data_IF_536318813771
#
_entry.id   IF_536318813771
#
_cell.length_a   1.000
_cell.length_b   1.000
_cell.length_c   1.000
_cell.angle_alpha   90.00
_cell.angle_beta   90.00
_cell.angle_gamma   90.00
#
_symmetry.space_group_name_H-M   'P 1'
#
loop_
_entity.id
_entity.type
_entity.pdbx_description
1 polymer ?
#
# COMPACT_ATOMS: atom_id res chain seq x y z
N UNK A 1 -14.70 -3.59 -5.89
CA UNK A 1 -14.23 -3.99 -4.82
C UNK A 1 -15.42 -5.38 -5.08
N UNK A 2 -15.03 -6.85 -4.27
CA UNK A 2 -15.80 -7.97 -5.01
C UNK A 2 -17.02 -8.61 -3.71
N UNK A 3 -16.39 -7.64 -2.40
CA UNK A 3 -17.45 -8.25 -1.64
C UNK A 3 -16.95 -9.52 -1.00
N UNK A 4 -15.48 -9.90 -1.05
CA UNK A 4 -15.56 -11.40 -0.37
C UNK A 4 -14.27 -10.72 0.09
N UNK A 5 -13.66 -12.27 0.95
CA UNK A 5 -12.37 -12.03 1.67
C UNK A 5 -11.44 -12.34 0.52
N UNK A 6 -10.05 -11.71 0.64
CA UNK A 6 -9.09 -11.83 -0.08
C UNK A 6 -7.73 -11.60 0.77
N UNK A 7 -6.57 -12.26 0.58
CA UNK A 7 -5.40 -12.39 0.46
C UNK A 7 -4.26 -11.26 -0.52
N UNK A 8 -3.90 -10.38 -0.07
CA UNK A 8 -2.68 -9.94 -0.73
C UNK A 8 -1.74 -10.31 -0.05
N UNK A 9 -0.54 -10.93 -1.37
CA UNK A 9 0.75 -11.44 -0.46
C UNK A 9 1.50 -10.48 -1.60
N UNK A 10 2.72 -9.88 -0.93
CA UNK A 10 3.55 -8.57 -1.38
C UNK A 10 4.69 -9.42 -0.83
N UNK A 11 5.57 -8.66 -1.10
CA UNK A 11 7.29 -8.71 -0.41
C UNK A 11 7.90 -7.27 -0.41
N UNK A 12 8.92 -6.84 0.82
CA UNK A 12 9.21 -5.48 1.45
C UNK A 12 10.17 -5.82 0.29
N UNK A 13 10.45 -4.56 -0.45
CA UNK A 13 11.15 -4.17 -1.52
C UNK A 13 12.53 -4.13 -1.19
N UNK A 14 13.15 -3.76 -0.12
CA UNK A 14 14.39 -3.68 0.91
C UNK A 14 14.96 -5.01 0.96
N UNK A 15 14.51 -5.74 1.95
CA UNK A 15 14.74 -7.40 2.19
C UNK A 15 14.33 -8.56 1.47
N UNK A 16 13.45 -8.42 0.93
CA UNK A 16 12.95 -9.53 -0.08
C UNK A 16 11.81 -10.19 1.09
N UNK A 17 11.62 -9.59 2.02
CA UNK A 17 10.26 -10.21 3.70
C UNK A 17 9.14 -10.18 3.11
N UNK A 18 8.56 -11.20 3.23
CA UNK A 18 7.03 -11.70 3.26
C UNK A 18 6.06 -10.23 3.54
N UNK A 19 5.22 -9.69 3.48
CA UNK A 19 3.74 -9.08 3.94
C UNK A 19 2.33 -9.74 2.94
N UNK A 20 1.80 -10.21 4.11
CA UNK A 20 0.35 -10.48 4.19
C UNK A 20 -0.36 -9.83 4.54
N UNK A 21 -1.29 -9.04 4.11
CA UNK A 21 -3.35 -9.07 4.15
C UNK A 21 -3.97 -9.63 4.02
N UNK A 22 -4.44 -10.62 5.15
CA UNK A 22 -6.03 -10.96 4.70
C UNK A 22 -6.66 -10.29 5.17
N UNK A 23 -7.88 -10.12 4.42
CA UNK A 23 -9.34 -9.36 4.64
C UNK A 23 -9.89 -10.27 5.26
N UNK A 24 -10.95 -10.61 6.47
CA UNK A 24 -11.80 -11.15 6.75
C UNK A 24 -12.83 -10.30 7.26
N UNK A 25 -14.18 -11.04 6.88
CA UNK A 25 -15.67 -10.03 6.84
C UNK A 25 -15.13 -8.20 6.39
N UNK A 26 -14.02 -7.60 5.56
CA UNK A 26 -13.69 -6.64 5.43
C UNK A 26 -12.58 -6.06 6.76
N UNK A 27 -12.49 -6.76 7.43
CA UNK A 27 -11.80 -6.25 8.13
C UNK A 27 -10.09 -7.22 7.81
N UNK A 28 -8.57 -6.08 7.77
CA UNK A 28 -7.74 -6.71 7.53
C UNK A 28 -6.85 -6.89 8.68
N UNK A 29 -6.38 -7.99 8.54
CA UNK A 29 -4.99 -8.96 8.89
C UNK A 29 -4.16 -8.48 8.49
N UNK A 30 -3.29 -8.13 9.01
CA UNK A 30 -1.34 -7.59 8.37
C UNK A 30 -0.25 -8.58 9.24
N UNK A 31 0.49 -9.15 8.20
CA UNK A 31 1.46 -10.01 8.98
C UNK A 31 2.92 -9.49 7.72
N UNK A 32 3.84 -8.96 8.22
CA UNK A 32 3.84 -8.50 9.92
C UNK A 32 3.34 -7.66 10.83
N UNK A 33 2.76 -7.75 11.75
CA UNK A 33 1.94 -6.90 12.79
C UNK A 33 2.17 -5.42 12.20
N UNK A 34 3.68 -5.26 12.34
CA UNK A 34 4.04 -3.53 12.10
C UNK A 34 4.07 -3.21 10.96
N UNK A 35 3.77 -4.49 9.94
CA UNK A 35 3.69 -3.38 8.28
C UNK A 35 2.82 -2.34 8.04
N UNK A 36 3.65 -1.78 7.09
CA UNK A 36 3.64 -0.28 6.87
C UNK A 36 3.33 0.25 5.21
N UNK A 37 2.62 0.86 4.56
CA UNK A 37 2.60 0.84 3.16
C UNK A 37 3.72 2.18 3.00
N UNK A 38 4.04 2.79 1.52
CA UNK A 38 4.25 3.91 1.21
C UNK A 38 3.70 4.05 0.41
N UNK A 39 2.81 5.38 0.53
CA UNK A 39 2.11 6.04 -0.75
C UNK A 39 2.57 7.16 -1.11
N UNK A 40 2.88 7.15 -2.48
CA UNK A 40 3.44 7.79 -3.35
C UNK A 40 3.32 7.86 -4.78
N UNK A 41 3.83 8.77 -5.50
CA UNK A 41 4.05 9.10 -6.66
C UNK A 41 5.41 9.54 -7.36
N UNK A 42 5.55 9.10 -8.36
CA UNK A 42 6.76 9.77 -9.42
C UNK A 42 6.41 10.97 -9.71
N UNK A 43 7.60 11.90 -10.23
CA UNK A 43 7.16 12.64 -10.95
C UNK A 43 6.41 12.68 -12.53
N UNK A 44 6.51 13.09 -12.89
CA UNK A 44 5.61 12.51 -14.33
C UNK A 44 3.89 12.77 -14.98
N UNK A 45 3.59 12.93 -15.68
CA UNK A 45 2.29 12.74 -15.88
C UNK A 45 2.19 11.30 -16.93
N UNK A 46 1.24 10.39 -16.82
CA UNK A 46 0.83 9.23 -17.35
C UNK A 46 -0.44 8.17 -16.43
N UNK A 47 -0.24 6.94 -17.00
CA UNK A 47 -1.51 6.27 -16.14
C UNK A 47 -0.90 6.13 -14.68
N UNK A 48 -2.16 6.06 -14.08
CA UNK A 48 -1.38 5.84 -12.41
C UNK A 48 -0.78 4.76 -12.29
N UNK A 49 -1.19 3.26 -12.86
CA UNK A 49 -0.36 2.18 -12.91
C UNK A 49 1.36 2.43 -13.38
N UNK A 50 1.29 3.66 -14.04
CA UNK A 50 2.91 4.08 -14.90
C UNK A 50 3.65 4.52 -13.74
N UNK A 51 3.04 6.26 -12.83
CA UNK A 51 3.17 7.20 -11.95
C UNK A 51 3.13 6.83 -10.29
N UNK A 52 2.35 6.19 -10.04
CA UNK A 52 1.75 5.55 -8.99
C UNK A 52 2.08 3.90 -8.12
N UNK A 53 1.82 3.21 -9.41
CA UNK A 53 2.30 1.70 -8.51
C UNK A 53 3.73 1.30 -8.29
N UNK A 54 4.70 1.73 -8.75
CA UNK A 54 5.59 1.65 -8.47
C UNK A 54 6.49 1.73 -7.26
N UNK A 55 5.33 2.91 -7.16
CA UNK A 55 5.61 4.04 -5.75
C UNK A 55 4.73 3.88 -4.94
N UNK A 56 3.92 2.13 -4.73
CA UNK A 56 2.75 2.32 -4.08
C UNK A 56 3.44 1.17 -3.20
N UNK A 57 4.03 0.50 -2.31
CA UNK A 57 4.45 -0.50 -2.11
C UNK A 57 4.43 -1.09 -0.02
N UNK A 58 4.39 -2.66 0.29
CA UNK A 58 4.31 -2.83 1.46
C UNK A 58 5.79 -2.71 1.86
N UNK A 59 5.42 -2.99 3.59
CA UNK A 59 7.21 -2.87 4.06
C UNK A 59 6.83 -3.71 5.26
N UNK A 60 7.85 -4.37 5.86
CA UNK A 60 7.41 -5.22 6.92
C UNK A 60 7.75 -3.92 8.07
N UNK A 61 8.14 -2.99 8.26
CA UNK A 61 7.94 -2.34 9.16
C UNK A 61 8.39 -0.90 8.76
N UNK A 62 8.32 0.40 9.49
CA UNK A 62 8.47 1.70 9.20
C UNK A 62 10.25 2.04 8.81
N UNK A 63 11.02 1.23 9.78
CA UNK A 63 12.03 1.52 9.30
C UNK A 63 12.17 0.84 7.98
N UNK A 64 12.10 -0.03 7.05
CA UNK A 64 12.25 -0.34 5.88
C UNK A 64 12.11 0.39 5.34
N UNK A 65 10.58 0.94 5.22
CA UNK A 65 9.81 2.27 4.24
C UNK A 65 11.14 2.97 4.36
N UNK A 66 11.52 3.80 5.67
CA UNK A 66 12.23 5.25 5.84
C UNK A 66 13.49 4.85 4.84
N UNK A 67 14.02 3.41 4.78
CA UNK A 67 15.56 3.32 4.38
C UNK A 67 15.03 3.55 2.70
N UNK A 68 14.26 3.07 1.93
CA UNK A 68 13.63 2.83 0.92
C UNK A 68 13.44 4.80 0.59
N UNK A 69 12.64 4.87 1.16
CA UNK A 69 12.33 6.43 0.66
C UNK A 69 13.50 7.48 1.00
N UNK A 70 14.41 7.26 1.99
CA UNK A 70 15.87 7.60 1.34
C UNK A 70 16.92 7.13 0.23
N UNK A 71 16.47 5.94 -0.16
CA UNK A 71 17.30 5.42 -1.39
C UNK A 71 16.48 6.00 -2.87
N UNK A 72 15.29 6.47 -2.19
CA UNK A 72 14.59 6.83 -3.46
C UNK A 72 13.70 8.45 -3.84
N UNK A 73 14.74 9.49 -3.54
CA UNK A 73 14.09 10.74 -2.86
C UNK A 73 13.34 11.56 -4.19
N UNK A 74 13.40 10.75 -5.35
CA UNK A 74 12.63 11.67 -6.40
C UNK A 74 11.21 11.02 -6.46
N UNK A 75 11.26 9.76 -5.64
CA UNK A 75 9.58 9.46 -5.22
C UNK A 75 8.93 10.57 -3.99
N UNK A 76 7.96 11.48 -4.23
CA UNK A 76 6.96 11.66 -3.45
C UNK A 76 6.08 11.22 -2.62
N UNK A 77 5.71 11.59 -1.27
CA UNK A 77 4.72 10.45 -0.74
C UNK A 77 4.98 10.25 0.93
N UNK A 78 4.32 9.69 1.12
CA UNK A 78 4.18 9.38 2.88
C UNK A 78 4.19 7.98 3.34
N UNK A 79 4.85 7.64 4.81
CA UNK A 79 4.57 6.40 5.21
C UNK A 79 3.56 6.55 5.87
N UNK A 80 2.31 5.49 5.76
CA UNK A 80 1.17 5.37 6.33
C UNK A 80 0.99 3.83 7.24
N UNK A 81 0.85 3.72 8.87
CA UNK A 81 0.51 2.94 8.91
C UNK A 81 -0.66 1.81 8.20
N UNK A 82 -1.89 0.44 9.12
CA UNK A 82 -2.44 -0.11 8.42
C UNK A 82 -4.31 0.56 8.24
N UNK A 83 -4.53 0.98 9.27
CA UNK A 83 -5.65 1.88 9.52
C UNK A 83 -5.84 3.05 8.34
N UNK A 84 -4.90 3.72 8.30
CA UNK A 84 -4.67 5.15 7.22
C UNK A 84 -4.68 4.60 5.77
N UNK A 85 -3.76 3.32 5.47
CA UNK A 85 -3.92 2.80 4.22
C UNK A 85 -5.50 2.32 3.92
N UNK A 86 -5.94 1.48 4.72
CA UNK A 86 -7.59 1.10 4.37
C UNK A 86 -8.33 1.85 4.32
N UNK A 87 -8.07 3.34 4.68
CA UNK A 87 -8.94 4.54 5.04
C UNK A 87 -8.85 5.06 3.14
N UNK A 88 -7.66 5.18 3.04
CA UNK A 88 -7.40 5.76 2.01
C UNK A 88 -7.62 5.00 0.55
N UNK A 89 -7.98 3.68 0.67
CA UNK A 89 -8.27 2.45 -0.32
C UNK A 89 -9.68 2.49 -0.24
N UNK A 90 -10.82 2.84 0.48
CA UNK A 90 -11.99 2.96 0.74
C UNK A 90 -12.31 4.28 0.28
N UNK A 91 -11.15 5.21 0.75
CA UNK A 91 -12.05 6.95 -0.65
C UNK A 91 -11.33 7.13 -1.77
N UNK A 92 -10.46 6.12 -1.78
CA UNK A 92 -10.18 6.16 -3.35
C UNK A 92 -11.16 5.28 -4.60
N UNK A 93 -11.64 4.09 -3.71
CA UNK A 93 -12.54 3.05 -4.79
C UNK A 93 -13.55 3.23 -4.47
N UNK A 94 -13.97 3.66 -2.85
CA UNK A 94 -15.40 3.27 -2.49
C UNK A 94 -16.78 4.17 -3.52
N UNK A 95 -16.16 5.39 -3.83
CA UNK A 95 -17.35 6.01 -4.45
C UNK A 95 -17.32 5.57 -6.33
N UNK A 96 -16.70 4.39 -6.03
CA UNK A 96 -16.66 3.79 -7.76
C UNK A 96 -17.78 2.72 -7.43
N UNK A 97 -18.37 2.08 -6.70
CA UNK A 97 -19.11 1.22 -6.15
C UNK A 97 -20.32 1.69 -5.61
N UNK A 98 -20.89 3.19 -5.55
CA UNK A 98 -21.55 3.19 -5.45
C UNK A 98 -23.17 4.12 -6.72
N UNK A 99 -22.27 3.84 -7.62
CA UNK A 99 -22.82 4.23 -8.82
C UNK A 99 -23.31 3.19 -9.82
N UNK A 100 -23.32 1.98 -8.83
CA UNK A 100 -23.77 0.75 -9.74
C UNK A 100 -25.12 0.36 -9.38
#
# INVERSE_FOLDING_TARGET
MLGQDVTVSSTDPVDGRPVTVTFSNGAPIWEPAAAVVFVGRRKGAGPAATVCCDALNFFTGQSSAEQWQLAHPEVRGEIVGQSRATQIGQQTFGPLLQDG
#
